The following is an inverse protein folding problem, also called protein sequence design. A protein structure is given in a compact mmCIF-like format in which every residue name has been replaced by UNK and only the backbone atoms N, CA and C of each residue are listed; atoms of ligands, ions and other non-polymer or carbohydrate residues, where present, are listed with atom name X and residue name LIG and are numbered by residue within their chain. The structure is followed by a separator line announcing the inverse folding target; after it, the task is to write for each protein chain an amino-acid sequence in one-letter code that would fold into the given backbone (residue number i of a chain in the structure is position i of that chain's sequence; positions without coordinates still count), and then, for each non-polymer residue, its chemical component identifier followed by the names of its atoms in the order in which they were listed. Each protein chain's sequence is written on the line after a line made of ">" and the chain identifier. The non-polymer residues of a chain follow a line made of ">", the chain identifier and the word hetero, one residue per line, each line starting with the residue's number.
data_IF_043280285982
#
_entry.id   IF_043280285982
#
_cell.length_a   1.000
_cell.length_b   1.000
_cell.length_c   1.000
_cell.angle_alpha   90.00
_cell.angle_beta   90.00
_cell.angle_gamma   90.00
#
_symmetry.space_group_name_H-M   'P 1'
#
loop_
_entity.id
_entity.type
_entity.pdbx_description
1 polymer ?
#
# COMPACT_ATOMS: atom_id res chain seq x y z
N UNK A 1 -5.38 -15.91 -0.98
CA UNK A 1 -4.22 -15.37 -0.72
C UNK A 1 -3.61 -14.33 -1.92
N UNK A 2 -3.36 -13.16 -1.88
CA UNK A 2 -2.92 -12.08 -2.83
C UNK A 2 -1.39 -12.67 -3.28
N UNK A 3 -0.25 -12.02 -2.37
CA UNK A 3 0.83 -11.97 -2.28
C UNK A 3 1.57 -12.08 -1.34
N UNK A 4 3.05 -12.92 -1.17
CA UNK A 4 3.50 -12.70 -0.07
C UNK A 4 4.68 -11.89 0.04
N UNK A 5 5.05 -10.82 0.44
CA UNK A 5 6.04 -9.71 0.77
C UNK A 5 7.29 -9.83 1.89
N UNK A 6 9.01 -9.74 1.87
CA UNK A 6 9.26 -9.79 2.40
C UNK A 6 9.58 -7.97 3.00
N UNK A 7 9.55 -8.36 4.28
CA UNK A 7 9.34 -7.15 5.24
C UNK A 7 10.90 -6.47 5.81
N UNK A 8 10.91 -5.16 6.25
CA UNK A 8 12.26 -4.73 6.91
C UNK A 8 12.00 -5.35 8.54
N UNK A 9 12.41 -5.30 9.55
CA UNK A 9 12.64 -5.43 10.42
C UNK A 9 11.72 -4.48 10.78
N UNK A 10 10.45 -5.33 11.30
CA UNK A 10 8.95 -3.84 11.67
C UNK A 10 8.92 -4.14 13.10
N UNK A 11 9.44 -5.46 13.70
CA UNK A 11 9.14 -5.65 15.32
C UNK A 11 10.12 -5.64 16.45
N UNK A 12 11.52 -4.91 15.49
CA UNK A 12 12.87 -4.43 16.13
C UNK A 12 13.92 -5.91 16.81
N UNK A 13 13.18 -6.94 16.44
CA UNK A 13 13.84 -7.85 16.87
C UNK A 13 15.74 -8.31 15.82
N UNK A 14 15.52 -7.98 15.03
CA UNK A 14 16.82 -7.98 14.19
C UNK A 14 16.94 -9.15 13.08
N UNK A 15 15.04 -9.14 12.78
CA UNK A 15 14.84 -10.31 11.82
C UNK A 15 14.01 -9.89 10.37
N UNK A 16 14.34 -10.04 9.42
CA UNK A 16 13.14 -9.73 8.20
C UNK A 16 11.46 -10.17 8.63
N UNK A 17 10.80 -9.81 8.30
CA UNK A 17 9.31 -9.95 8.59
C UNK A 17 8.80 -10.39 7.36
N UNK A 18 7.57 -11.06 6.94
CA UNK A 18 6.97 -11.08 6.22
C UNK A 18 5.25 -10.87 5.78
N UNK A 19 4.76 -10.41 5.51
CA UNK A 19 3.75 -10.03 5.13
C UNK A 19 2.83 -10.49 4.09
N UNK A 20 1.66 -10.84 4.26
CA UNK A 20 0.83 -11.66 3.26
C UNK A 20 -0.77 -11.12 3.30
N UNK A 21 -1.30 -10.82 2.31
CA UNK A 21 -2.51 -10.34 2.12
C UNK A 21 -3.58 -11.57 2.11
N UNK A 22 -5.18 -11.58 2.54
CA UNK A 22 -5.55 -12.08 2.48
C UNK A 22 -7.06 -11.24 2.09
N UNK A 23 -7.61 -11.23 1.09
CA UNK A 23 -8.86 -10.60 0.88
C UNK A 23 -9.94 -10.15 0.39
N UNK A 24 -10.15 -12.00 0.97
CA UNK A 24 -11.10 -12.29 0.56
C UNK A 24 -11.55 -12.97 2.38
N UNK A 25 -10.83 -13.17 3.35
CA UNK A 25 -10.98 -13.55 4.82
C UNK A 25 -12.21 -12.58 5.31
N UNK A 26 -12.66 -12.79 6.08
CA UNK A 26 -13.43 -12.69 7.03
C UNK A 26 -14.85 -12.12 6.67
N UNK A 27 -15.22 -12.77 5.43
CA UNK A 27 -16.27 -12.99 4.52
C UNK A 27 -15.89 -11.51 3.56
N UNK A 28 -14.92 -10.78 3.06
CA UNK A 28 -14.71 -10.00 2.51
C UNK A 28 -14.45 -8.88 2.81
N UNK A 29 -14.52 -8.68 3.96
CA UNK A 29 -13.78 -7.74 4.83
C UNK A 29 -11.99 -7.55 4.23
N UNK A 30 -11.72 -8.65 4.74
CA UNK A 30 -10.18 -8.72 3.97
C UNK A 30 -9.20 -8.45 5.26
N UNK A 31 -8.03 -9.45 5.41
CA UNK A 31 -7.34 -9.46 6.31
C UNK A 31 -5.41 -9.03 5.80
N UNK A 32 -4.58 -8.43 6.30
CA UNK A 32 -3.35 -8.84 6.16
C UNK A 32 -2.67 -9.18 7.36
N UNK A 33 -1.74 -10.82 6.86
CA UNK A 33 -0.89 -11.10 8.37
C UNK A 33 0.26 -10.72 7.98
N UNK A 34 1.05 -9.86 9.26
CA UNK A 34 2.39 -9.59 9.75
C UNK A 34 2.74 -11.18 10.35
N UNK A 35 3.70 -11.57 10.01
CA UNK A 35 4.40 -12.77 10.67
C UNK A 35 6.11 -12.64 10.55
N UNK A 36 6.35 -12.47 11.91
CA UNK A 36 7.69 -12.21 12.82
C UNK A 36 8.59 -13.01 12.61
N UNK A 37 9.65 -12.79 12.08
CA UNK A 37 11.07 -13.48 11.75
C UNK A 37 11.60 -14.47 12.44
N UNK A 38 12.31 -15.41 11.85
CA UNK A 38 12.66 -16.33 13.29
C UNK A 38 14.47 -16.73 12.99
N UNK A 39 14.83 -16.81 14.24
CA UNK A 39 16.20 -17.85 13.50
C UNK A 39 15.80 -19.29 12.93
N UNK A 40 16.75 -19.27 12.15
CA UNK A 40 16.64 -20.97 11.42
C UNK A 40 17.11 -21.93 12.06
N UNK A 41 17.48 -22.04 13.26
CA UNK A 41 17.41 -23.10 14.38
C UNK A 41 15.73 -23.37 14.83
N UNK A 42 14.93 -22.27 15.01
CA UNK A 42 13.40 -22.26 15.27
C UNK A 42 12.55 -22.98 14.49
N UNK A 43 13.15 -22.71 12.87
CA UNK A 43 12.17 -23.40 12.12
C UNK A 43 12.20 -24.84 11.61
N UNK A 44 11.24 -25.22 11.84
CA UNK A 44 10.84 -26.84 12.06
C UNK A 44 10.08 -26.87 10.84
N UNK A 45 10.24 -27.53 9.66
CA UNK A 45 9.55 -27.93 8.46
C UNK A 45 8.19 -27.96 8.58
N UNK A 46 7.19 -27.84 8.00
CA UNK A 46 5.80 -27.96 8.13
C UNK A 46 4.82 -27.23 7.24
N UNK A 47 3.43 -27.18 7.10
CA UNK A 47 2.84 -26.78 6.23
C UNK A 47 2.01 -25.59 7.68
N UNK A 48 2.09 -24.20 6.70
CA UNK A 48 1.50 -23.37 7.66
C UNK A 48 0.21 -23.51 7.50
N UNK A 49 -0.62 -23.63 8.08
CA UNK A 49 -1.97 -23.29 8.14
C UNK A 49 -2.38 -21.59 8.93
N UNK A 50 -2.81 -20.90 7.73
CA UNK A 50 -2.89 -19.40 8.85
C UNK A 50 -4.07 -19.16 8.94
N UNK A 51 -5.07 -20.05 9.08
CA UNK A 51 -5.81 -20.19 10.64
C UNK A 51 -5.12 -20.28 11.48
N UNK A 52 -4.09 -20.86 11.63
CA UNK A 52 -3.35 -21.17 12.60
C UNK A 52 -2.75 -20.13 13.21
N UNK A 53 -1.87 -18.97 12.76
CA UNK A 53 -1.47 -18.15 12.65
C UNK A 53 -2.54 -17.24 13.74
N UNK A 54 -3.95 -17.47 14.00
CA UNK A 54 -4.69 -16.78 15.14
C UNK A 54 -4.19 -17.05 16.08
N UNK A 55 -2.64 -16.11 16.48
CA UNK A 55 -2.78 -15.10 17.73
C UNK A 55 -2.86 -15.95 18.84
N UNK A 56 -1.59 -16.07 19.38
CA UNK A 56 -1.23 -16.32 20.54
C UNK A 56 -2.27 -17.09 21.57
N UNK A 57 -2.67 -18.12 20.86
CA UNK A 57 -3.02 -19.38 21.24
C UNK A 57 -2.42 -20.40 21.48
N UNK A 58 -2.44 -20.95 22.54
CA UNK A 58 -1.98 -22.31 22.50
C UNK A 58 -2.74 -23.52 21.98
N UNK A 59 -2.53 -24.03 20.53
CA UNK A 59 -3.32 -24.46 19.60
C UNK A 59 -2.99 -26.15 20.29
N UNK A 60 -2.23 -26.41 20.88
CA UNK A 60 -2.02 -28.15 21.67
C UNK A 60 -1.63 -27.78 22.99
N UNK A 61 -2.06 -28.44 23.86
CA UNK A 61 -1.70 -28.60 24.88
C UNK A 61 -0.42 -29.68 25.12
N UNK A 62 0.26 -29.80 23.78
CA UNK A 62 0.98 -30.62 23.84
C UNK A 62 2.45 -30.00 23.82
N UNK A 63 3.70 -30.06 25.27
CA UNK A 63 4.89 -28.92 24.96
C UNK A 63 6.13 -29.33 23.79
N UNK A 64 5.49 -29.75 22.57
CA UNK A 64 6.12 -30.11 21.99
C UNK A 64 5.17 -29.41 20.86
N UNK A 65 4.40 -28.46 20.48
CA UNK A 65 3.42 -27.78 20.08
C UNK A 65 4.13 -26.42 19.51
N UNK A 66 5.23 -26.64 18.59
CA UNK A 66 5.83 -25.56 19.29
C UNK A 66 5.35 -24.15 18.49
N UNK A 67 4.78 -22.73 19.07
CA UNK A 67 4.15 -21.95 18.27
C UNK A 67 5.26 -21.60 16.86
N UNK A 68 4.28 -21.98 16.01
CA UNK A 68 5.43 -22.32 14.62
C UNK A 68 5.42 -20.55 14.19
N UNK A 69 4.61 -19.33 14.64
CA UNK A 69 5.00 -18.52 14.21
C UNK A 69 4.40 -17.04 15.17
N UNK A 70 4.82 -16.39 15.75
CA UNK A 70 4.31 -14.86 16.35
C UNK A 70 4.12 -13.76 15.10
N UNK A 71 2.78 -13.02 15.39
CA UNK A 71 2.23 -12.28 14.22
C UNK A 71 1.42 -11.47 14.64
N UNK A 72 0.59 -10.61 13.83
CA UNK A 72 0.01 -9.55 14.04
C UNK A 72 -1.22 -9.82 12.52
N UNK A 73 -2.00 -9.47 13.27
CA UNK A 73 -3.56 -9.32 11.77
C UNK A 73 -3.58 -8.01 11.99
N UNK A 74 -3.95 -7.55 11.03
CA UNK A 74 -4.54 -6.14 10.76
C UNK A 74 -5.67 -6.49 9.79
N UNK A 75 -7.41 -5.88 10.44
CA UNK A 75 -8.80 -6.63 9.35
C UNK A 75 -9.06 -5.41 9.03
N UNK A 76 -9.77 -5.77 7.66
CA UNK A 76 -10.53 -4.49 7.48
C UNK A 76 -11.95 -4.84 8.04
N UNK A 77 -12.97 -3.36 7.70
CA UNK A 77 -14.61 -3.60 7.78
C UNK A 77 -14.83 -4.29 6.77
N UNK A 78 -16.16 -5.16 7.07
CA UNK A 78 -16.58 -5.96 6.19
C UNK A 78 -17.07 -5.24 4.66
N UNK A 79 -16.44 -5.99 3.41
CA UNK A 79 -16.50 -5.40 1.88
C UNK A 79 -15.19 -4.75 1.40
N UNK A 80 -14.25 -4.61 2.22
CA UNK A 80 -13.50 -3.47 2.11
C UNK A 80 -12.03 -4.24 1.16
N UNK A 81 -12.08 -5.51 1.29
CA UNK A 81 -10.75 -6.59 0.88
C UNK A 81 -9.45 -5.49 1.10
N UNK A 82 -9.43 -5.56 2.45
CA UNK A 82 -7.76 -5.51 2.65
C UNK A 82 -7.05 -6.36 2.27
N UNK A 83 -5.69 -5.69 1.93
CA UNK A 83 -4.97 -6.61 1.81
C UNK A 83 -5.07 -7.49 0.26
N UNK A 84 -5.65 -6.69 -0.63
CA UNK A 84 -5.76 -6.96 -2.01
C UNK A 84 -4.36 -6.75 -2.57
N UNK A 85 -3.60 -5.90 -2.06
CA UNK A 85 -2.15 -5.15 -2.34
C UNK A 85 -1.44 -4.90 -1.02
N UNK A 86 -0.02 -5.24 -1.11
CA UNK A 86 0.51 -5.03 -0.19
C UNK A 86 1.99 -5.44 -0.44
N UNK A 87 2.52 -4.33 0.40
CA UNK A 87 4.02 -4.11 -0.11
C UNK A 87 4.79 -3.35 1.14
N UNK A 88 6.15 -3.90 0.95
CA UNK A 88 7.34 -2.81 2.47
C UNK A 88 6.83 -1.53 1.91
N UNK A 89 6.64 -0.79 2.58
CA UNK A 89 6.98 0.96 3.01
C UNK A 89 7.90 1.49 2.77
N UNK A 90 8.83 0.44 3.61
CA UNK A 90 10.35 1.09 4.46
C UNK A 90 10.06 2.08 5.64
N UNK A 91 10.92 2.88 5.57
CA UNK A 91 10.83 3.37 7.08
C UNK A 91 9.99 4.95 6.35
N UNK A 92 8.70 4.68 6.30
CA UNK A 92 7.83 5.82 6.20
C UNK A 92 7.51 7.02 7.09
N UNK A 93 7.96 6.88 8.71
CA UNK A 93 7.52 7.27 9.06
C UNK A 93 9.27 8.28 9.64
N UNK A 94 9.89 7.44 9.57
CA UNK A 94 11.38 8.47 10.12
C UNK A 94 11.66 7.68 11.51
N UNK A 95 11.14 6.63 11.58
CA UNK A 95 11.03 6.21 13.00
C UNK A 95 12.32 5.00 13.37
N UNK A 96 12.79 4.37 12.18
CA UNK A 96 14.32 3.84 11.51
C UNK A 96 13.67 2.38 11.88
N UNK A 97 12.29 1.77 11.82
CA UNK A 97 12.04 0.56 11.67
C UNK A 97 11.01 0.31 9.83
N UNK A 98 10.78 -1.06 9.50
CA UNK A 98 10.26 -0.93 8.57
C UNK A 98 8.81 -1.07 8.50
N UNK A 99 7.87 -0.19 7.52
CA UNK A 99 6.19 0.22 7.83
C UNK A 99 6.16 -1.25 6.57
N UNK A 100 4.76 -1.46 6.69
CA UNK A 100 3.91 -2.41 5.78
C UNK A 100 2.81 -1.34 5.14
N UNK A 101 2.90 -1.04 3.95
CA UNK A 101 1.59 -0.66 2.78
C UNK A 101 0.79 -1.65 3.06
N UNK A 102 -0.39 -1.20 2.83
CA UNK A 102 -1.66 -2.22 2.74
C UNK A 102 -2.78 -1.80 1.77
N UNK A 103 -3.18 -2.27 0.17
CA UNK A 103 -4.55 -1.41 0.19
C UNK A 103 -6.01 -2.30 0.19
N UNK A 104 -6.53 -1.28 -0.08
CA UNK A 104 -7.83 -1.77 0.83
C UNK A 104 -9.15 -1.19 -0.34
N UNK A 105 -9.54 -1.48 -1.86
CA UNK A 105 -9.92 -0.88 -2.60
C UNK A 105 -10.96 -0.56 -2.43
N UNK A 106 -11.62 -1.25 -1.76
CA UNK A 106 -13.33 -1.31 -2.03
C UNK A 106 -13.81 -0.24 -0.66
N UNK A 107 -12.53 0.03 0.23
CA UNK A 107 -13.13 1.27 1.10
C UNK A 107 -13.83 1.95 0.87
N UNK A 108 -14.56 2.65 1.85
CA UNK A 108 -15.76 3.81 1.46
C UNK A 108 -16.34 3.95 0.57
N UNK A 109 -17.59 3.27 0.11
CA UNK A 109 -17.93 2.56 -1.42
C UNK A 109 -16.97 2.69 -2.65
N UNK A 110 -16.05 2.05 -2.32
CA UNK A 110 -15.10 2.02 -3.26
C UNK A 110 -14.51 3.06 -4.00
N UNK A 111 -14.14 3.97 -2.80
CA UNK A 111 -13.20 5.00 -3.23
C UNK A 111 -11.71 4.53 -2.99
N UNK A 112 -11.96 3.23 -2.11
CA UNK A 112 -10.92 2.59 -2.11
C UNK A 112 -9.91 3.70 -1.42
N UNK A 113 -8.62 2.96 -0.70
CA UNK A 113 -7.88 3.88 0.02
C UNK A 113 -6.41 2.81 0.64
N UNK A 114 -5.43 3.27 0.95
CA UNK A 114 -4.61 2.41 1.20
C UNK A 114 -4.04 2.73 3.16
N UNK A 115 -3.49 1.82 3.72
CA UNK A 115 -3.35 1.51 5.31
C UNK A 115 -1.21 1.86 5.03
N UNK A 116 -0.96 2.85 5.62
CA UNK A 116 0.07 2.21 6.33
C UNK A 116 0.50 2.07 7.54
N UNK A 117 1.06 0.58 8.43
CA UNK A 117 0.94 0.54 9.24
C UNK A 117 2.71 0.33 9.64
N UNK A 118 2.85 0.84 10.85
CA UNK A 118 4.35 1.53 11.31
C UNK A 118 4.61 0.08 12.14
N UNK A 119 6.00 -0.44 12.03
CA UNK A 119 7.24 -0.95 12.57
C UNK A 119 6.69 -0.54 14.04
N UNK A 120 7.52 -0.97 15.23
CA UNK A 120 7.42 -0.67 16.38
C UNK A 120 7.73 -2.01 17.19
N UNK A 121 8.80 -1.87 18.68
CA UNK A 121 9.21 -2.71 19.37
C UNK A 121 8.09 -3.01 20.27
N UNK A 122 7.12 -2.56 20.33
CA UNK A 122 5.98 -2.80 21.58
C UNK A 122 4.85 -3.57 20.53
N UNK A 123 5.07 -3.99 19.09
CA UNK A 123 4.28 -4.71 18.27
C UNK A 123 4.36 -6.09 18.79
N UNK A 124 5.24 -6.62 19.06
CA UNK A 124 5.50 -7.99 19.13
C UNK A 124 4.93 -8.56 20.63
N UNK A 125 4.27 -7.10 21.68
CA UNK A 125 4.02 -7.53 23.33
C UNK A 125 2.85 -7.23 23.20
N UNK A 126 1.98 -6.60 21.87
CA UNK A 126 0.64 -6.58 22.08
C UNK A 126 -0.41 -7.77 22.22
N UNK A 127 -0.93 -7.33 23.41
CA UNK A 127 -1.91 -9.12 24.14
C UNK A 127 -3.18 -9.11 22.70
N UNK A 128 -3.73 -7.69 22.19
CA UNK A 128 -5.03 -7.86 20.92
C UNK A 128 -3.85 -7.90 19.62
N UNK A 129 -4.16 -9.36 18.94
CA UNK A 129 -3.22 -9.80 18.01
C UNK A 129 -4.37 -9.48 16.42
N UNK A 130 -5.12 -9.21 16.46
CA UNK A 130 -6.25 -8.63 15.74
C UNK A 130 -6.81 -7.67 15.56
N UNK A 131 -6.04 -6.62 14.94
CA UNK A 131 -6.52 -4.85 14.74
C UNK A 131 -7.00 -4.67 13.92
N UNK A 132 -8.04 -3.64 14.06
CA UNK A 132 -8.82 -3.49 12.58
C UNK A 132 -8.12 -2.09 12.12
N UNK A 133 -7.95 -2.13 10.75
CA UNK A 133 -7.61 -1.37 10.27
C UNK A 133 -7.48 0.34 10.56
N UNK A 134 -8.83 0.61 10.85
CA UNK A 134 -9.97 1.50 11.12
C UNK A 134 -9.29 2.11 12.33
N UNK A 135 -8.24 1.76 13.14
CA UNK A 135 -8.09 1.89 14.54
C UNK A 135 -6.55 2.49 14.81
N UNK A 136 -6.05 2.43 13.72
CA UNK A 136 -4.47 2.40 13.22
C UNK A 136 -4.36 4.04 13.72
N UNK A 137 -4.85 5.19 13.20
CA UNK A 137 -4.41 6.02 13.66
C UNK A 137 -5.06 6.56 15.09
N UNK A 138 -5.51 6.27 15.54
CA UNK A 138 -6.61 6.59 16.98
C UNK A 138 -5.43 5.67 18.12
N UNK A 139 -4.87 4.72 18.02
CA UNK A 139 -4.16 3.59 18.62
C UNK A 139 -2.47 4.26 18.50
N UNK A 140 -1.96 5.34 17.22
CA UNK A 140 -0.80 5.38 17.00
C UNK A 140 0.64 4.80 15.90
N UNK A 141 -0.43 3.51 15.61
CA UNK A 141 0.29 2.39 14.94
C UNK A 141 0.29 2.76 13.36
N UNK A 142 -0.36 3.03 12.76
CA UNK A 142 -0.12 3.88 11.61
C UNK A 142 -1.49 4.70 10.73
N UNK A 143 -1.29 4.84 9.84
CA UNK A 143 -2.55 5.93 8.96
C UNK A 143 -2.98 5.27 7.72
N UNK A 144 -3.97 6.27 7.44
CA UNK A 144 -4.93 5.71 6.70
C UNK A 144 -4.99 6.66 5.42
N UNK A 145 -4.79 6.35 4.11
CA UNK A 145 -5.20 7.18 2.80
C UNK A 145 -6.42 6.65 2.14
N UNK A 146 -7.39 7.79 1.94
CA UNK A 146 -8.60 7.84 1.37
C UNK A 146 -8.82 8.13 0.19
N UNK A 147 -8.99 7.04 -0.62
CA UNK A 147 -9.62 7.64 -2.21
C UNK A 147 -10.05 8.71 -2.16
N UNK A 148 -10.67 9.48 -3.72
CA UNK A 148 -11.47 10.65 -3.46
C UNK A 148 -12.77 10.58 -3.96
N UNK A 149 -13.16 9.82 -5.07
CA UNK A 149 -14.54 9.58 -5.55
C UNK A 149 -15.02 8.07 -5.54
N UNK A 150 -16.03 7.92 -5.32
CA UNK A 150 -17.07 6.49 -5.62
C UNK A 150 -16.69 5.67 -6.86
N UNK A 151 -15.74 4.76 -6.84
CA UNK A 151 -15.22 3.77 -7.66
C UNK A 151 -14.18 4.19 -8.22
N UNK A 152 -13.40 4.88 -7.60
CA UNK A 152 -12.20 4.93 -8.45
C UNK A 152 -10.94 3.62 -7.78
N UNK A 153 -11.39 3.12 -6.89
CA UNK A 153 -10.42 1.60 -6.40
C UNK A 153 -9.09 2.04 -6.18
N UNK A 154 -8.78 3.64 -5.33
CA UNK A 154 -7.57 3.69 -4.34
C UNK A 154 -6.96 2.47 -3.98
N UNK A 155 -5.79 2.29 -3.70
CA UNK A 155 -5.17 0.78 -3.51
C UNK A 155 -5.46 0.00 -3.58
N UNK A 156 -5.93 -0.02 -5.15
CA UNK A 156 -5.81 -1.32 -5.86
C UNK A 156 -4.90 -2.34 -6.00
N UNK A 157 -3.92 -1.01 -6.43
CA UNK A 157 -2.23 -1.53 -6.17
C UNK A 157 -1.89 -0.74 -5.30
N UNK A 158 -0.22 -1.18 -4.68
CA UNK A 158 0.09 -0.31 -3.64
C UNK A 158 2.00 -0.83 -3.91
N UNK A 159 3.04 -0.19 -3.60
CA UNK A 159 4.16 -0.54 -3.43
C UNK A 159 5.08 0.70 -2.75
N UNK A 160 5.87 0.22 -2.18
CA UNK A 160 7.11 1.28 -1.61
C UNK A 160 7.51 1.66 -2.82
N UNK A 161 8.08 3.45 -2.97
CA UNK A 161 8.84 3.66 -4.31
C UNK A 161 10.40 4.14 -3.64
N UNK A 162 10.60 4.14 -2.22
CA UNK A 162 12.21 4.11 -1.69
C UNK A 162 12.11 5.79 -1.88
N UNK A 163 12.97 6.24 -1.08
CA UNK A 163 13.71 7.61 -1.17
C UNK A 163 13.42 8.57 -2.32
N UNK A 164 12.20 9.07 -2.77
CA UNK A 164 12.06 9.65 -4.12
C UNK A 164 12.83 10.95 -3.96
N UNK A 165 12.47 11.77 -3.00
CA UNK A 165 12.56 13.10 -3.01
C UNK A 165 13.73 13.24 -2.02
N UNK A 166 14.88 12.48 -1.57
CA UNK A 166 16.01 12.70 -0.94
C UNK A 166 15.86 13.14 0.51
N UNK A 167 14.71 13.39 1.15
CA UNK A 167 14.79 13.76 2.50
C UNK A 167 14.86 12.84 3.83
N UNK A 168 15.55 11.72 3.76
CA UNK A 168 15.66 10.11 4.11
C UNK A 168 14.88 9.76 5.01
N UNK A 169 13.37 9.90 4.11
CA UNK A 169 12.21 9.01 4.39
C UNK A 169 12.12 8.16 3.01
N UNK A 170 11.37 6.67 3.41
CA UNK A 170 10.85 6.12 1.90
C UNK A 170 9.23 6.55 1.61
N UNK A 171 9.05 6.67 0.80
CA UNK A 171 7.92 7.00 0.03
C UNK A 171 7.16 5.81 -0.66
N UNK A 172 5.87 6.19 -1.35
CA UNK A 172 4.84 5.15 -1.01
C UNK A 172 4.29 5.02 -2.77
N UNK A 173 4.01 4.13 -2.84
CA UNK A 173 2.44 4.68 -4.60
C UNK A 173 1.54 3.72 -4.33
N UNK A 174 0.21 4.40 -4.54
CA UNK A 174 -0.89 4.30 -4.19
C UNK A 174 -1.84 4.59 -5.89
N UNK A 175 -2.28 2.91 -6.63
CA UNK A 175 -2.98 3.28 -8.01
C UNK A 175 -4.10 3.12 -7.71
N UNK A 176 -4.80 4.22 -8.30
CA UNK A 176 -6.73 4.44 -8.42
C UNK A 176 -7.09 4.12 -10.03
N UNK A 177 -7.08 3.01 -10.14
CA UNK A 177 -7.38 2.65 -11.33
C UNK A 177 -8.56 2.48 -12.46
N UNK A 178 -9.43 3.37 -11.62
CA UNK A 178 -10.36 3.83 -12.12
C UNK A 178 -10.90 5.48 -12.04
N UNK A 179 -9.97 5.90 -11.66
CA UNK A 179 -10.16 7.12 -11.14
C UNK A 179 -9.93 8.53 -12.68
N UNK A 180 -11.15 9.04 -12.80
CA UNK A 180 -11.15 9.82 -14.02
C UNK A 180 -10.79 11.61 -13.40
N UNK A 181 -9.79 12.12 -14.33
CA UNK A 181 -9.36 13.38 -13.95
C UNK A 181 -10.14 14.41 -15.03
N UNK A 182 -10.50 15.72 -13.78
CA UNK A 182 -10.70 16.82 -15.02
C UNK A 182 -10.37 17.98 -14.32
N UNK A 183 -9.70 18.43 -14.79
CA UNK A 183 -9.00 19.65 -14.12
C UNK A 183 -8.48 20.89 -15.51
N UNK A 184 -8.67 21.87 -15.36
CA UNK A 184 -8.96 23.65 -15.46
C UNK A 184 -7.39 23.88 -14.75
N UNK A 185 -6.48 23.97 -15.23
CA UNK A 185 -5.23 24.29 -15.08
C UNK A 185 -4.59 25.82 -15.26
N UNK A 186 -5.15 26.66 -16.08
CA UNK A 186 -4.72 28.09 -16.39
C UNK A 186 -6.19 28.93 -15.52
N UNK A 187 -7.33 28.59 -15.61
CA UNK A 187 -8.41 29.02 -14.38
C UNK A 187 -9.59 29.64 -15.65
N UNK A 188 -9.30 29.06 -16.79
CA UNK A 188 -10.18 29.70 -18.25
C UNK A 188 -11.72 29.50 -18.21
N UNK A 189 -12.16 28.35 -18.04
CA UNK A 189 -13.04 27.68 -17.50
C UNK A 189 -12.98 26.26 -18.28
N UNK A 190 -11.90 25.99 -18.85
CA UNK A 190 -11.94 25.39 -20.07
C UNK A 190 -11.77 24.22 -19.55
N UNK A 191 -11.31 22.53 -19.37
CA UNK A 191 -10.94 21.73 -19.05
C UNK A 191 -9.50 21.35 -20.11
N UNK A 192 -8.53 21.34 -19.19
CA UNK A 192 -6.76 21.31 -20.01
C UNK A 192 -7.15 19.82 -20.00
N UNK A 193 -7.29 18.91 -19.02
CA UNK A 193 -7.36 17.53 -18.91
C UNK A 193 -8.71 17.22 -18.67
N UNK A 194 -9.42 16.31 -19.43
CA UNK A 194 -10.45 15.42 -19.47
C UNK A 194 -10.23 14.43 -19.62
N UNK A 195 -10.24 13.15 -18.56
CA UNK A 195 -9.89 12.02 -19.04
C UNK A 195 -10.62 11.21 -18.37
N UNK A 196 -11.85 10.08 -18.52
CA UNK A 196 -12.17 9.05 -18.30
C UNK A 196 -11.59 7.97 -17.80
N UNK A 197 -11.72 7.24 -16.95
CA UNK A 197 -10.83 6.02 -16.63
C UNK A 197 -9.62 6.24 -16.66
N UNK A 198 -8.70 7.44 -16.71
CA UNK A 198 -7.61 7.23 -17.18
C UNK A 198 -6.71 6.54 -16.19
N UNK A 199 -7.04 6.64 -14.65
CA UNK A 199 -6.11 6.01 -13.78
C UNK A 199 -5.14 6.86 -13.01
N UNK A 200 -4.84 6.85 -12.22
CA UNK A 200 -3.88 7.84 -11.32
C UNK A 200 -3.27 6.83 -10.56
N UNK A 201 -1.69 7.46 -10.67
CA UNK A 201 -1.03 6.64 -9.71
C UNK A 201 -0.54 7.71 -8.53
N UNK A 202 -0.86 7.83 -7.17
CA UNK A 202 -0.07 8.57 -6.39
C UNK A 202 1.20 8.61 -5.93
N UNK A 203 1.90 9.22 -6.02
CA UNK A 203 2.96 9.28 -5.03
C UNK A 203 2.89 10.18 -3.93
N UNK A 204 3.10 9.36 -2.72
CA UNK A 204 3.10 10.14 -1.50
C UNK A 204 4.33 10.28 -0.76
N UNK A 205 4.88 11.02 -0.12
CA UNK A 205 6.10 11.89 0.52
C UNK A 205 6.05 10.97 1.58
N UNK A 206 6.91 10.27 2.26
CA UNK A 206 7.05 9.66 3.54
C UNK A 206 7.21 10.95 4.58
N UNK A 207 7.06 11.68 5.26
CA UNK A 207 7.68 11.97 6.85
C UNK A 207 7.09 11.41 8.34
N UNK A 208 7.84 12.09 9.17
CA UNK A 208 7.31 11.45 10.62
C UNK A 208 6.26 12.39 11.02
N UNK A 209 6.09 13.28 10.55
CA UNK A 209 4.92 14.37 11.06
C UNK A 209 3.70 13.97 10.44
N UNK A 210 3.31 13.11 9.66
CA UNK A 210 2.37 12.78 8.94
C UNK A 210 0.86 12.69 9.65
N UNK A 211 1.68 11.39 10.86
CA UNK A 211 0.59 10.92 11.39
C UNK A 211 -0.23 12.37 12.15
N UNK A 212 -0.16 13.06 12.57
CA UNK A 212 -0.13 14.23 12.83
C UNK A 212 -1.16 15.41 12.07
N UNK A 213 -0.97 15.01 11.11
CA UNK A 213 -1.95 15.60 9.77
C UNK A 213 -3.05 15.26 9.72
N UNK A 214 -4.10 15.78 9.50
CA UNK A 214 -5.14 15.60 8.97
C UNK A 214 -5.73 16.82 7.87
N UNK A 215 -6.20 15.83 6.36
CA UNK A 215 -7.02 16.69 5.35
C UNK A 215 -8.16 17.00 6.13
N UNK A 216 -8.68 18.36 5.53
CA UNK A 216 -10.09 18.81 5.73
C UNK A 216 -10.85 17.80 5.49
N UNK A 217 -11.74 17.92 7.23
CA UNK A 217 -12.93 16.91 7.48
C UNK A 217 -12.49 15.34 7.67
N UNK A 218 -11.10 15.00 7.78
CA UNK A 218 -10.85 13.96 8.36
C UNK A 218 -9.81 14.33 10.20
N UNK A 219 -9.86 13.08 10.36
CA UNK A 219 -8.77 12.95 11.71
C UNK A 219 -7.32 13.08 11.18
N UNK A 220 -6.57 13.16 12.21
CA UNK A 220 -5.40 13.32 12.40
C UNK A 220 -4.61 11.65 12.16
N UNK A 221 -4.07 11.31 10.99
CA UNK A 221 -3.78 10.27 10.27
C UNK A 221 -4.51 9.68 9.37
N UNK A 222 -5.67 10.15 9.14
CA UNK A 222 -6.50 9.99 8.10
C UNK A 222 -6.44 11.28 6.96
N UNK A 223 -5.81 10.88 5.60
CA UNK A 223 -5.77 11.83 5.03
C UNK A 223 -6.72 11.36 3.47
N UNK A 224 -7.40 12.47 2.74
CA UNK A 224 -7.49 12.08 1.20
C UNK A 224 -6.92 12.37 0.43
N UNK A 225 -6.79 11.30 -0.40
CA UNK A 225 -5.60 11.61 -1.75
C UNK A 225 -6.07 12.58 -2.68
N UNK A 226 -7.68 13.07 -2.22
CA UNK A 226 -7.64 14.63 -2.98
C UNK A 226 -6.72 15.57 -2.48
N UNK A 227 -6.03 15.48 -1.48
CA UNK A 227 -4.96 16.76 -1.27
C UNK A 227 -3.87 17.01 -1.62
N UNK A 228 -3.46 15.89 -2.81
CA UNK A 228 -2.01 15.68 -3.20
C UNK A 228 -0.99 16.20 -3.62
N UNK A 229 -0.22 16.95 -3.35
CA UNK A 229 0.69 17.69 -3.89
C UNK A 229 0.13 19.29 -3.07
N UNK A 230 -0.34 19.08 -2.13
CA UNK A 230 -0.72 20.07 -1.23
C UNK A 230 0.12 20.13 0.09
N UNK A 231 -0.27 21.13 0.52
CA UNK A 231 0.60 21.15 2.23
C UNK A 231 0.16 20.36 3.31
N UNK A 232 -0.94 19.86 3.13
CA UNK A 232 -2.32 18.66 3.47
C UNK A 232 -1.45 17.33 3.40
N UNK A 233 -0.78 16.96 2.11
CA UNK A 233 -0.45 15.72 1.73
C UNK A 233 0.44 16.21 0.48
N UNK A 234 2.13 15.93 0.98
CA UNK A 234 2.87 16.31 0.33
C UNK A 234 3.42 14.84 -0.82
N UNK A 235 3.01 15.41 -2.43
CA UNK A 235 3.60 13.81 -3.06
C UNK A 235 2.61 14.48 -4.69
N UNK A 236 2.72 13.78 -5.45
CA UNK A 236 2.55 13.69 -6.99
C UNK A 236 1.64 13.26 -7.72
N UNK A 237 1.20 13.24 -8.80
CA UNK A 237 0.08 12.22 -9.21
C UNK A 237 0.21 12.41 -10.83
N UNK A 238 0.41 11.04 -11.20
CA UNK A 238 0.85 10.51 -12.29
C UNK A 238 -0.81 9.98 -12.89
N UNK A 239 -0.77 11.19 -14.24
CA UNK A 239 -2.37 10.66 -14.77
C UNK A 239 -2.14 9.95 -16.18
N UNK A 240 -3.02 8.75 -15.90
CA UNK A 240 -2.89 7.95 -17.44
C UNK A 240 -2.71 8.85 -18.52
N UNK A 241 -1.75 8.75 -19.80
CA UNK A 241 -2.12 9.60 -21.21
C UNK A 241 -3.31 9.66 -22.03
N UNK A 242 -4.50 8.76 -21.85
CA UNK A 242 -5.26 8.61 -22.29
C UNK A 242 -6.28 8.29 -21.62
N UNK A 243 -8.13 8.02 -22.17
CA UNK A 243 -9.20 7.51 -21.34
C UNK A 243 -9.34 5.77 -21.58
N UNK A 244 -9.22 5.39 -20.63
CA UNK A 244 -9.21 3.71 -20.21
C UNK A 244 -7.60 3.04 -20.64
N UNK A 245 -6.73 3.73 -20.40
CA UNK A 245 -5.22 3.38 -20.39
C UNK A 245 -5.15 2.30 -18.94
N UNK A 246 -5.53 2.26 -18.12
CA UNK A 246 -5.70 2.02 -16.89
C UNK A 246 -4.49 1.86 -15.99
N UNK A 247 -3.76 3.36 -16.50
CA UNK A 247 -2.21 3.58 -16.02
C UNK A 247 -2.20 2.89 -14.21
N UNK A 248 -1.20 2.03 -13.43
CA UNK A 248 -1.26 1.45 -12.35
C UNK A 248 -2.29 0.84 -12.22
N UNK A 249 -3.21 0.13 -13.29
CA UNK A 249 -3.93 -0.97 -13.04
C UNK A 249 -2.99 -2.32 -13.60
N UNK A 250 -3.58 -2.93 -12.38
CA UNK A 250 -3.09 -4.85 -12.56
C UNK A 250 -5.01 -5.17 -13.47
N UNK A 251 -4.59 -6.09 -14.69
CA UNK A 251 -5.75 -6.70 -15.08
C UNK A 251 -6.56 -7.13 -13.91
N UNK A 252 -7.85 -6.51 -13.52
CA UNK A 252 -8.92 -6.84 -12.42
C UNK A 252 -9.35 -7.39 -11.21
N UNK A 253 -9.98 -6.71 -10.59
CA UNK A 253 -10.60 -7.29 -9.09
C UNK A 253 -10.58 -8.61 -9.00
N UNK A 254 -10.53 -9.76 -10.04
CA UNK A 254 -10.39 -10.89 -10.27
C UNK A 254 -9.06 -11.96 -10.21
N UNK A 255 -8.03 -11.16 -9.07
CA UNK A 255 -6.91 -12.07 -9.01
C UNK A 255 -5.64 -12.30 -10.30
N UNK A 256 -5.75 -11.52 -11.26
CA UNK A 256 -4.65 -11.10 -12.08
C UNK A 256 -3.56 -10.70 -11.75
N UNK A 257 -2.56 -11.32 -12.78
CA UNK A 257 -1.16 -11.04 -11.44
C UNK A 257 -0.14 -10.02 -12.13
N UNK A 258 -0.54 -8.97 -12.53
CA UNK A 258 0.12 -8.02 -12.97
C UNK A 258 0.89 -6.98 -12.18
N UNK A 259 1.56 -6.62 -12.23
CA UNK A 259 2.18 -5.77 -11.22
C UNK A 259 1.98 -3.86 -12.14
N UNK A 260 1.23 -3.25 -11.84
CA UNK A 260 1.22 -1.87 -12.85
C UNK A 260 1.93 -0.65 -12.27
N UNK A 261 2.68 -1.07 -10.57
CA UNK A 261 3.18 0.05 -10.33
C UNK A 261 4.62 -0.65 -9.73
N UNK A 262 5.98 0.04 -9.44
CA UNK A 262 7.10 -0.53 -8.78
C UNK A 262 7.72 0.49 -8.78
N UNK A 263 8.87 0.33 -7.88
CA UNK A 263 9.86 1.35 -7.84
C UNK A 263 11.13 0.45 -8.76
N UNK A 264 11.77 0.92 -9.38
CA UNK A 264 12.76 0.24 -10.45
C UNK A 264 13.83 0.59 -9.77
N UNK A 265 14.65 1.13 -8.53
CA UNK A 265 16.02 1.29 -8.15
C UNK A 265 16.32 2.45 -8.90
N UNK A 266 17.76 2.53 -8.81
CA UNK A 266 18.32 3.42 -9.72
C UNK A 266 19.31 2.85 -11.36
N UNK A 267 17.55 2.74 -11.76
CA UNK A 267 17.98 2.25 -13.52
C UNK A 267 19.04 3.46 -14.30
N UNK A 268 19.70 4.56 -14.31
CA UNK A 268 20.39 5.01 -14.86
C UNK A 268 21.49 5.13 -14.30
N UNK A 269 21.90 4.97 -13.08
CA UNK A 269 22.86 5.09 -12.19
C UNK A 269 23.30 6.47 -11.81
N UNK A 270 22.14 7.26 -11.39
CA UNK A 270 22.69 8.46 -10.82
C UNK A 270 22.59 8.70 -9.65
N UNK A 271 22.33 7.79 -9.57
CA UNK A 271 22.10 7.50 -7.04
C UNK A 271 20.25 7.92 -6.85
N UNK A 272 19.29 8.50 -7.53
CA UNK A 272 18.01 7.98 -7.31
C UNK A 272 17.45 7.22 -7.42
N UNK A 273 16.40 7.03 -6.78
CA UNK A 273 15.37 6.00 -7.17
C UNK A 273 14.02 5.99 -8.46
N UNK A 274 14.23 5.32 -8.91
CA UNK A 274 13.18 5.51 -10.50
C UNK A 274 11.52 4.30 -10.23
N UNK A 275 11.00 5.08 -11.07
CA UNK A 275 9.66 4.46 -10.83
C UNK A 275 9.35 3.30 -12.36
N UNK A 276 8.63 2.60 -12.18
CA UNK A 276 7.89 1.62 -13.24
C UNK A 276 6.62 2.13 -12.98
N UNK A 277 5.90 2.75 -14.24
CA UNK A 277 4.06 2.55 -14.10
C UNK A 277 4.03 2.04 -15.45
N UNK A 278 2.60 0.68 -15.09
CA UNK A 278 2.72 0.45 -16.26
C UNK A 278 0.86 0.80 -16.80
N UNK A 279 0.82 1.14 -17.91
CA UNK A 279 -0.66 1.08 -18.61
C UNK A 279 -1.39 -0.41 -19.39
N UNK A 280 -1.97 -0.95 -19.00
CA UNK A 280 -2.37 -2.22 -19.61
C UNK A 280 -3.32 -2.56 -20.28
N UNK A 281 -4.20 -1.30 -20.70
CA UNK A 281 -4.59 -0.97 -21.94
C UNK A 281 -4.82 -0.18 -22.80
N UNK A 282 -3.42 0.19 -22.41
CA UNK A 282 -2.65 1.92 -23.27
C UNK A 282 -2.34 1.25 -24.98
N UNK A 283 -2.89 1.91 -25.93
CA UNK A 283 -3.10 1.33 -27.29
C UNK A 283 -2.14 2.42 -27.93
N UNK A 284 -0.63 2.18 -27.89
CA UNK A 284 0.45 2.67 -28.54
C UNK A 284 0.56 2.74 -29.67
N UNK A 285 0.64 3.60 -30.31
CA UNK A 285 1.14 3.75 -32.22
C UNK A 285 -0.17 2.90 -32.56
N UNK A 286 -1.60 3.12 -32.41
CA UNK A 286 -2.36 2.48 -32.86
C UNK A 286 -2.83 1.17 -32.97
N UNK A 287 -1.74 0.71 -31.97
CA UNK A 287 -1.59 -1.03 -31.17
C UNK A 287 -2.63 -1.50 -30.28
N UNK A 288 -4.32 -1.52 -30.69
CA UNK A 288 -5.10 -1.60 -29.72
C UNK A 288 -4.59 -2.77 -28.48
N UNK A 289 -4.87 -2.15 -27.75
CA UNK A 289 -4.67 -2.98 -25.90
C UNK A 289 -3.00 -3.58 -26.04
N UNK A 290 -1.86 -3.30 -26.89
CA UNK A 290 -0.67 -3.69 -26.80
C UNK A 290 0.08 -3.11 -25.90
N UNK A 291 -0.55 -2.49 -24.21
CA UNK A 291 0.01 -1.98 -23.24
C UNK A 291 1.11 -0.92 -23.29
N UNK A 292 1.41 -0.01 -22.47
CA UNK A 292 2.62 0.72 -21.73
C UNK A 292 2.98 0.65 -20.76
N UNK A 293 4.67 0.84 -20.85
CA UNK A 293 4.97 1.12 -19.37
C UNK A 293 6.30 2.11 -19.75
N UNK A 294 5.77 2.91 -18.48
CA UNK A 294 6.54 4.38 -18.26
C UNK A 294 7.67 4.10 -17.38
N UNK A 295 9.08 4.40 -17.48
CA UNK A 295 10.09 4.22 -16.65
C UNK A 295 10.23 5.95 -16.81
N UNK A 296 10.09 6.28 -15.37
CA UNK A 296 9.90 7.61 -15.04
C UNK A 296 11.53 7.96 -13.51
N UNK A 297 12.34 8.80 -14.10
CA UNK A 297 13.91 8.77 -13.78
C UNK A 297 13.66 9.68 -12.44
N UNK A 298 13.94 9.17 -11.07
CA UNK A 298 14.05 10.50 -9.93
C UNK A 298 14.89 11.38 -10.53
N UNK A 299 14.20 12.72 -9.68
CA UNK A 299 14.47 14.40 -10.51
C UNK A 299 14.72 14.62 -9.01
N UNK A 300 15.83 15.43 -8.85
CA UNK A 300 16.63 15.86 -7.55
C UNK A 300 17.49 17.26 -8.53
N UNK A 301 17.28 18.49 -7.62
CA UNK A 301 17.73 19.51 -7.81
C UNK A 301 19.77 19.59 -7.98
#
# INVERSE_FOLDING_TARGET
>A
MSNAKGLRDFNADGLVDLVIGAPLAHQGAGACYIIFGRPRDMIMGGELQIEELSLGMNVSDDPRAVRIFDGIQLVGAPGERLGQSQDDAGDFNADGLGDVLIGSPLLNNRKGGAAVFFGAREIASLTQTEIPMAELPSRGLGMIFEGQDDGDFAGARVAGAGDIDRDGTTDILIAAPNRSVRLDLDGDGVLDIDRTECCVVYLVYGAPDLLTRATPGNEPGRLSLAYIGTTYLPGAMFIGRNSGDHLGAGLGIQGDRTFGIASAGDSNGDGKRDLLLGAVDASPRDRAKAGEVYLIYGQGE
#
